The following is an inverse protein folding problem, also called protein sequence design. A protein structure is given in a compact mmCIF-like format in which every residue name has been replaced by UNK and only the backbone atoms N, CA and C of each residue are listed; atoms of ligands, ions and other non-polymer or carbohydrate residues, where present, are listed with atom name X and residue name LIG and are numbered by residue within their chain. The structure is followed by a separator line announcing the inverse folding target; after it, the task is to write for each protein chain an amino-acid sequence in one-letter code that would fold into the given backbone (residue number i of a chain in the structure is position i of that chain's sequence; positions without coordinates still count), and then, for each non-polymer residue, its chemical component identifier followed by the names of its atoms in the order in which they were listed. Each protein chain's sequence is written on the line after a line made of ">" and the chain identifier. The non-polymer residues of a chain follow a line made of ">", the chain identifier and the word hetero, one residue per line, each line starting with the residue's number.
data_IF_910957161183
#
_entry.id   IF_910957161183
#
_cell.length_a   1.000
_cell.length_b   1.000
_cell.length_c   1.000
_cell.angle_alpha   90.00
_cell.angle_beta   90.00
_cell.angle_gamma   90.00
#
_symmetry.space_group_name_H-M   'P 1'
#
loop_
_entity.id
_entity.type
_entity.pdbx_description
1 polymer ?
#
# COMPACT_ATOMS: atom_id res chain seq x y z
N UNK A 1 -25.78 -23.06 8.90
CA UNK A 1 -24.99 -22.22 10.00
C UNK A 1 -25.62 -20.67 9.46
N UNK A 2 -25.44 -19.83 10.50
CA UNK A 2 -25.86 -18.69 10.13
C UNK A 2 -24.74 -17.37 9.93
N UNK A 3 -24.64 -16.85 8.63
CA UNK A 3 -23.41 -15.94 8.67
C UNK A 3 -23.29 -14.83 9.26
N UNK A 4 -23.99 -14.40 10.26
CA UNK A 4 -24.49 -13.22 11.05
C UNK A 4 -23.72 -13.16 12.44
N UNK A 5 -23.87 -14.53 13.06
CA UNK A 5 -23.22 -14.44 14.14
C UNK A 5 -21.44 -14.55 14.18
N UNK A 6 -20.99 -14.76 12.83
CA UNK A 6 -19.37 -14.71 13.03
C UNK A 6 -19.19 -12.90 12.58
N UNK A 7 -20.38 -12.57 11.95
CA UNK A 7 -19.85 -10.87 11.89
C UNK A 7 -20.02 -10.16 13.48
N UNK A 8 -20.88 -10.15 13.74
CA UNK A 8 -21.56 -9.78 14.86
C UNK A 8 -20.21 -10.03 16.10
N UNK A 9 -19.80 -11.57 15.98
CA UNK A 9 -18.60 -11.86 17.22
C UNK A 9 -17.36 -11.24 16.65
N UNK A 10 -17.13 -10.73 15.54
CA UNK A 10 -15.92 -9.95 14.98
C UNK A 10 -16.28 -8.42 15.10
N UNK A 11 -17.18 -7.74 15.21
CA UNK A 11 -17.21 -6.39 15.59
C UNK A 11 -17.88 -6.07 16.44
N UNK A 12 -18.52 -7.21 17.47
CA UNK A 12 -18.56 -6.95 19.26
C UNK A 12 -17.34 -7.32 19.89
N UNK A 13 -16.36 -8.57 19.20
CA UNK A 13 -15.71 -8.45 20.45
C UNK A 13 -14.06 -8.17 19.60
N UNK A 14 -14.15 -8.87 18.63
CA UNK A 14 -12.48 -9.10 18.39
C UNK A 14 -12.14 -7.52 17.91
N UNK A 15 -12.93 -6.49 17.16
CA UNK A 15 -12.45 -5.48 16.81
C UNK A 15 -12.10 -4.34 17.92
N UNK A 16 -12.92 -5.25 18.97
CA UNK A 16 -13.34 -3.76 20.34
C UNK A 16 -12.07 -4.03 21.27
N UNK A 17 -11.33 -5.08 20.82
CA UNK A 17 -10.08 -5.79 21.56
C UNK A 17 -8.92 -5.46 20.91
N UNK A 18 -9.24 -4.67 19.55
CA UNK A 18 -8.01 -4.91 18.44
C UNK A 18 -7.24 -6.14 18.36
N UNK A 19 -8.45 -7.09 18.65
CA UNK A 19 -7.66 -8.63 18.11
C UNK A 19 -8.19 -8.39 16.49
N UNK A 20 -7.34 -7.97 15.52
CA UNK A 20 -7.56 -7.50 14.63
C UNK A 20 -7.55 -9.20 13.33
N UNK A 21 -6.69 -10.05 13.54
CA UNK A 21 -6.27 -11.21 13.45
C UNK A 21 -8.16 -12.35 12.99
N UNK A 22 -8.43 -12.09 14.71
CA UNK A 22 -9.16 -13.11 14.50
C UNK A 22 -10.44 -12.06 14.41
N UNK A 23 -10.75 -10.90 14.27
CA UNK A 23 -11.79 -10.29 13.28
C UNK A 23 -11.71 -10.65 11.97
N UNK A 24 -10.78 -10.60 11.27
CA UNK A 24 -10.85 -11.11 9.79
C UNK A 24 -11.59 -12.62 10.20
N UNK A 25 -10.16 -13.54 10.50
CA UNK A 25 -11.19 -14.93 10.49
C UNK A 25 -12.39 -15.17 10.59
N UNK A 26 -13.44 -14.08 11.50
CA UNK A 26 -14.37 -14.19 11.82
C UNK A 26 -15.79 -13.82 10.58
N UNK A 27 -14.67 -12.77 10.41
CA UNK A 27 -15.67 -11.89 8.85
C UNK A 27 -15.06 -13.26 7.46
N UNK A 28 -13.86 -13.86 7.44
CA UNK A 28 -14.02 -14.97 6.50
C UNK A 28 -14.76 -15.94 6.76
N UNK A 29 -14.72 -16.18 7.68
CA UNK A 29 -15.85 -17.68 8.29
C UNK A 29 -17.29 -17.30 7.77
N UNK A 30 -18.21 -15.67 7.83
CA UNK A 30 -19.28 -15.70 7.48
C UNK A 30 -19.35 -15.49 6.12
N UNK A 31 -18.14 -15.25 5.20
CA UNK A 31 -17.89 -15.22 3.53
C UNK A 31 -18.42 -16.93 3.39
N UNK A 32 -17.48 -17.55 4.02
CA UNK A 32 -17.01 -19.07 3.36
C UNK A 32 -18.46 -19.69 3.74
N UNK A 33 -19.60 -18.75 4.63
CA UNK A 33 -21.16 -19.69 4.73
C UNK A 33 -21.95 -19.48 3.70
N UNK A 34 -21.82 -18.18 3.34
CA UNK A 34 -22.54 -17.78 2.60
C UNK A 34 -22.56 -16.54 2.48
N UNK A 35 -22.15 -15.93 1.22
CA UNK A 35 -21.34 -14.92 0.90
C UNK A 35 -22.60 -13.62 0.66
N UNK A 36 -23.89 -14.39 -0.12
CA UNK A 36 -24.89 -13.49 -0.77
C UNK A 36 -25.94 -13.60 -0.29
N UNK A 37 -26.20 -14.65 1.39
CA UNK A 37 -27.30 -14.24 2.05
C UNK A 37 -27.43 -12.92 2.53
N UNK A 38 -28.23 -12.31 2.53
CA UNK A 38 -28.46 -11.07 3.09
C UNK A 38 -29.03 -11.03 4.32
N UNK A 39 -28.08 -10.26 5.48
CA UNK A 39 -28.55 -10.36 7.03
C UNK A 39 -28.26 -9.09 7.61
N UNK A 40 -29.35 -8.57 8.61
CA UNK A 40 -29.17 -7.64 9.57
C UNK A 40 -28.28 -7.20 10.31
N UNK A 41 -27.17 -6.60 10.47
CA UNK A 41 -26.30 -5.87 10.97
C UNK A 41 -26.34 -4.51 11.35
N UNK A 42 -26.81 -4.11 12.93
CA UNK A 42 -27.01 -2.97 13.60
C UNK A 42 -28.18 -1.78 12.31
N UNK A 43 -28.87 -2.72 12.33
CA UNK A 43 -30.22 -2.01 11.44
C UNK A 43 -29.88 -2.21 9.96
N UNK A 44 -28.81 -2.49 9.60
CA UNK A 44 -28.22 -2.72 7.88
C UNK A 44 -28.43 -4.02 7.65
N UNK A 45 -29.24 -3.82 6.32
CA UNK A 45 -29.76 -5.32 6.17
C UNK A 45 -28.97 -5.02 4.50
N UNK A 46 -27.84 -6.34 4.48
CA UNK A 46 -26.95 -6.24 3.47
C UNK A 46 -26.78 -7.68 3.31
N UNK A 47 -26.26 -7.89 1.85
CA UNK A 47 -25.27 -9.22 1.45
C UNK A 47 -24.04 -9.33 2.53
N UNK A 48 -23.83 -10.86 2.62
CA UNK A 48 -22.85 -10.88 3.73
C UNK A 48 -21.36 -10.47 3.13
N UNK A 49 -21.11 -10.32 1.73
CA UNK A 49 -19.96 -10.14 1.00
C UNK A 49 -20.24 -8.32 1.57
N UNK A 50 -21.08 -7.76 1.07
CA UNK A 50 -21.12 -6.32 1.19
C UNK A 50 -20.61 -5.86 2.77
N UNK A 51 -21.22 -6.09 3.96
CA UNK A 51 -21.29 -5.94 5.20
C UNK A 51 -19.98 -6.49 6.06
N UNK A 52 -19.02 -7.64 5.01
CA UNK A 52 -17.88 -7.74 5.37
C UNK A 52 -16.97 -6.65 5.40
N UNK A 53 -17.74 -6.40 3.83
CA UNK A 53 -16.16 -5.27 2.69
C UNK A 53 -16.51 -3.51 3.83
N UNK A 54 -17.72 -3.47 4.14
CA UNK A 54 -18.12 -2.40 4.96
C UNK A 54 -17.39 -2.19 5.87
N UNK A 55 -17.39 -3.14 6.90
CA UNK A 55 -16.57 -3.01 8.83
C UNK A 55 -14.85 -3.63 7.61
N UNK A 56 -14.81 -4.13 6.56
CA UNK A 56 -13.27 -4.19 6.81
C UNK A 56 -12.60 -3.00 5.85
N UNK A 57 -13.18 -2.24 5.51
CA UNK A 57 -12.81 -0.93 5.19
C UNK A 57 -13.47 0.33 6.28
N UNK A 58 -14.05 0.65 7.60
CA UNK A 58 -14.41 0.72 7.85
C UNK A 58 -13.15 0.96 8.93
N UNK A 59 -12.38 -0.73 9.67
CA UNK A 59 -11.95 -0.96 10.60
C UNK A 59 -10.40 -0.45 10.10
N UNK A 60 -10.11 -1.00 8.77
CA UNK A 60 -8.86 -0.40 8.12
C UNK A 60 -8.86 0.94 7.61
N UNK A 61 -9.77 1.99 7.64
CA UNK A 61 -9.31 3.20 7.09
C UNK A 61 -9.06 3.92 8.32
N UNK A 62 -10.08 3.53 9.97
CA UNK A 62 -9.43 4.08 11.36
C UNK A 62 -8.01 3.63 11.70
N UNK A 63 -7.53 2.66 11.69
CA UNK A 63 -6.16 2.04 11.83
C UNK A 63 -4.84 2.96 10.79
N UNK A 64 -5.53 2.51 9.46
CA UNK A 64 -4.68 3.86 8.58
C UNK A 64 -4.22 5.16 9.08
N UNK A 65 -5.63 5.79 8.96
CA UNK A 65 -5.72 7.37 9.41
C UNK A 65 -5.04 7.36 10.48
N UNK A 66 -5.02 6.07 11.67
CA UNK A 66 -3.98 6.58 13.05
C UNK A 66 -2.62 6.56 12.69
N UNK A 67 -2.82 5.99 11.74
CA UNK A 67 -0.90 5.55 11.34
C UNK A 67 -0.68 6.72 10.83
N UNK A 68 -1.59 7.41 9.95
CA UNK A 68 -1.24 8.87 9.31
C UNK A 68 -0.96 9.91 10.01
N UNK A 69 -1.65 10.08 10.90
CA UNK A 69 -1.54 11.02 12.30
C UNK A 69 -0.43 11.19 13.12
N UNK A 70 0.16 10.06 13.01
CA UNK A 70 1.42 9.30 13.92
C UNK A 70 2.43 10.21 12.81
N UNK A 71 2.30 9.29 11.76
CA UNK A 71 3.28 10.09 10.69
C UNK A 71 3.42 11.78 10.34
N UNK A 72 2.46 11.97 10.94
CA UNK A 72 2.09 13.59 10.23
C UNK A 72 3.25 14.57 12.41
N UNK A 73 2.74 13.98 12.88
CA UNK A 73 3.28 14.58 14.02
C UNK A 73 5.26 14.32 13.87
N UNK A 74 5.59 13.55 13.33
CA UNK A 74 7.13 13.71 13.01
C UNK A 74 7.74 14.99 12.36
N UNK A 75 6.83 15.81 11.88
CA UNK A 75 7.19 17.49 11.25
C UNK A 75 7.43 18.25 12.75
N UNK A 76 6.17 18.16 13.73
CA UNK A 76 5.49 19.05 14.54
C UNK A 76 6.51 18.56 15.84
N UNK A 77 7.34 17.03 15.96
CA UNK A 77 8.27 16.76 17.13
C UNK A 77 8.96 15.55 16.76
N UNK A 78 9.92 16.71 15.47
CA UNK A 78 11.26 15.70 15.18
C UNK A 78 12.28 14.71 16.10
N UNK A 79 12.62 15.50 17.31
CA UNK A 79 13.46 14.77 18.00
C UNK A 79 12.84 13.42 18.84
N UNK A 80 11.07 13.23 18.40
CA UNK A 80 10.68 11.96 18.96
C UNK A 80 10.19 11.04 17.51
N UNK A 81 11.08 11.84 16.52
CA UNK A 81 10.79 10.65 15.19
C UNK A 81 10.67 9.54 15.19
N UNK A 82 11.58 8.54 15.83
CA UNK A 82 11.93 7.27 15.35
C UNK A 82 10.79 6.22 16.32
N UNK A 83 10.12 7.45 18.02
CA UNK A 83 8.85 6.95 18.29
C UNK A 83 7.60 7.33 17.95
N UNK A 84 7.23 8.19 16.46
CA UNK A 84 6.40 8.92 15.81
C UNK A 84 6.49 7.49 14.83
N UNK A 85 7.59 7.42 14.39
CA UNK A 85 7.70 6.08 13.29
C UNK A 85 7.29 4.58 13.43
N UNK A 86 6.96 4.29 14.54
CA UNK A 86 7.25 2.99 15.65
C UNK A 86 5.55 2.88 15.82
N UNK A 87 4.78 4.24 16.68
CA UNK A 87 3.79 4.63 16.08
C UNK A 87 2.79 4.05 15.13
N UNK A 88 3.01 4.52 14.35
CA UNK A 88 2.85 4.65 12.90
C UNK A 88 3.06 3.40 12.33
N UNK A 89 3.96 2.55 12.07
CA UNK A 89 4.15 1.23 11.81
C UNK A 89 3.40 0.49 12.31
N UNK A 90 2.92 0.55 14.11
CA UNK A 90 1.91 -0.39 14.81
C UNK A 90 0.45 -0.25 13.99
N UNK A 91 -0.03 1.12 13.59
CA UNK A 91 -1.05 1.13 12.94
C UNK A 91 -1.56 0.73 11.52
N UNK A 92 -0.32 1.30 10.85
CA UNK A 92 -0.35 0.86 9.50
C UNK A 92 -0.29 -1.10 9.33
N UNK A 93 0.71 -1.75 10.53
CA UNK A 93 0.77 -3.36 10.55
C UNK A 93 -0.64 -3.78 11.01
N UNK A 94 -1.52 -3.61 11.61
CA UNK A 94 -2.91 -3.62 12.10
C UNK A 94 -3.82 -3.43 10.83
N UNK A 95 -3.54 -2.11 10.38
CA UNK A 95 -4.64 -2.12 9.01
C UNK A 95 -3.98 -3.19 7.91
N UNK A 96 -2.92 -3.61 7.52
CA UNK A 96 -2.59 -4.55 6.73
C UNK A 96 -3.03 -5.83 7.54
N UNK A 97 -3.51 -6.63 8.62
CA UNK A 97 -3.70 -7.47 9.09
C UNK A 97 -5.39 -7.41 9.01
N UNK A 98 -5.98 -6.00 8.58
CA UNK A 98 -7.85 -6.16 8.52
C UNK A 98 -7.98 -6.13 6.99
N UNK A 99 -7.08 -5.15 6.08
CA UNK A 99 -7.36 -6.03 4.83
C UNK A 99 -5.50 -5.58 4.00
N UNK A 100 -5.76 -6.92 3.92
CA UNK A 100 -4.13 -7.78 3.59
C UNK A 100 -4.30 -7.46 1.93
N UNK A 101 -4.76 -7.04 1.45
CA UNK A 101 -4.74 -6.63 0.38
C UNK A 101 -4.76 -5.17 -0.45
N UNK A 102 -5.00 -4.22 0.55
CA UNK A 102 -4.48 -3.34 0.31
C UNK A 102 -2.67 -2.84 0.11
N UNK A 103 -2.29 -2.67 -1.27
CA UNK A 103 -1.19 -2.56 -1.72
C UNK A 103 -0.74 -1.08 -0.85
N UNK A 104 -1.65 -0.09 -1.02
CA UNK A 104 -0.94 1.59 -0.74
C UNK A 104 -0.73 1.31 0.89
N UNK A 105 -1.24 0.44 1.83
CA UNK A 105 -0.97 0.25 3.18
C UNK A 105 0.84 -0.41 3.20
N UNK A 106 1.24 -1.37 2.68
CA UNK A 106 2.69 -1.39 2.34
C UNK A 106 3.26 -0.54 2.16
N UNK A 107 2.53 -0.14 0.69
CA UNK A 107 3.99 0.68 0.07
C UNK A 107 4.03 2.02 1.14
N UNK A 108 2.90 2.30 2.63
CA UNK A 108 3.31 3.05 3.68
C UNK A 108 4.05 2.83 4.42
N UNK A 109 4.11 1.35 4.69
CA UNK A 109 4.97 0.49 5.53
C UNK A 109 6.24 0.81 5.21
N UNK A 110 6.63 0.81 3.91
CA UNK A 110 7.92 0.17 3.44
C UNK A 110 8.10 2.17 3.68
N UNK A 111 7.85 2.99 2.94
CA UNK A 111 8.42 4.13 3.52
C UNK A 111 8.81 4.19 4.88
N UNK A 112 8.03 4.35 5.79
CA UNK A 112 8.36 4.08 7.25
C UNK A 112 9.35 3.27 7.98
N UNK A 113 9.45 2.55 7.35
CA UNK A 113 10.90 1.30 7.33
C UNK A 113 11.87 1.99 7.13
N UNK A 114 11.62 2.40 5.72
CA UNK A 114 12.73 3.43 5.19
C UNK A 114 13.56 4.32 6.04
N UNK A 115 12.57 5.22 6.06
CA UNK A 115 12.73 6.13 7.01
C UNK A 115 13.48 6.05 8.66
N UNK A 116 13.03 4.94 9.63
CA UNK A 116 13.80 4.54 10.35
C UNK A 116 15.49 3.92 10.06
N UNK A 117 15.75 3.65 8.39
CA UNK A 117 16.76 2.98 8.43
C UNK A 117 16.84 1.39 8.25
N UNK A 118 15.49 0.96 8.21
CA UNK A 118 15.59 -0.33 8.08
C UNK A 118 14.97 -0.75 6.77
N UNK A 119 16.51 -0.94 6.21
CA UNK A 119 16.60 -1.49 4.54
C UNK A 119 15.35 -2.97 4.45
N UNK A 120 15.50 -3.83 5.13
CA UNK A 120 15.34 -4.78 5.08
C UNK A 120 13.71 -4.91 4.90
N UNK A 121 13.45 -4.75 5.87
CA UNK A 121 11.99 -4.55 6.56
C UNK A 121 11.36 -3.05 4.95
N UNK A 122 11.96 -2.13 4.61
CA UNK A 122 11.36 -1.63 3.50
C UNK A 122 11.30 -2.13 2.05
N UNK A 123 12.09 -3.35 1.78
CA UNK A 123 12.38 -4.18 0.99
C UNK A 123 10.94 -5.00 0.76
N UNK A 124 11.52 -5.73 2.24
CA UNK A 124 9.72 -6.46 1.94
C UNK A 124 9.01 -5.72 2.02
N UNK A 125 7.98 -4.62 2.08
CA UNK A 125 7.16 -4.10 1.93
C UNK A 125 6.52 -3.87 1.14
N UNK A 126 8.07 -3.08 0.44
CA UNK A 126 7.28 -2.64 -0.95
C UNK A 126 7.08 -3.40 -2.12
N UNK A 127 8.08 -4.96 -2.19
CA UNK A 127 8.02 -5.96 -2.63
C UNK A 127 6.31 -6.74 -2.48
N UNK A 128 6.23 -6.87 -1.73
CA UNK A 128 4.55 -7.19 -0.92
C UNK A 128 3.30 -6.03 -1.03
N UNK A 129 3.94 -4.95 -1.43
CA UNK A 129 2.47 -3.86 -2.23
C UNK A 129 2.76 -4.24 -3.71
N UNK A 130 3.95 -4.31 -4.12
CA UNK A 130 4.01 -4.50 -5.75
C UNK A 130 3.20 -6.28 -6.01
N UNK A 131 3.53 -7.00 -5.31
CA UNK A 131 2.45 -8.29 -5.20
C UNK A 131 1.37 -8.37 -4.88
N UNK A 132 0.05 -7.72 -4.45
CA UNK A 132 -0.79 -7.16 -3.76
C UNK A 132 -1.41 -6.58 -5.26
N UNK A 133 -0.93 -5.83 -5.87
CA UNK A 133 -1.47 -5.06 -6.97
C UNK A 133 -0.34 -4.62 -7.98
N UNK A 134 -0.11 -5.77 -8.80
CA UNK A 134 1.45 -4.81 -9.49
C UNK A 134 0.70 -4.22 -10.66
N UNK A 135 -0.08 -3.97 -10.90
CA UNK A 135 -0.62 -3.13 -12.02
C UNK A 135 -0.96 -1.58 -11.27
N UNK A 136 -0.42 -1.25 -9.79
CA UNK A 136 -1.29 0.22 -9.39
C UNK A 136 0.48 0.71 -9.95
N UNK A 137 0.14 1.97 -9.72
CA UNK A 137 1.59 3.16 -10.25
C UNK A 137 2.21 3.38 -9.39
N UNK A 138 1.24 3.58 -8.30
CA UNK A 138 2.33 4.23 -7.29
C UNK A 138 3.56 2.80 -6.35
N UNK A 139 2.72 1.78 -6.31
CA UNK A 139 3.48 0.50 -5.57
C UNK A 139 4.60 0.59 -6.71
N UNK A 140 4.82 0.24 -7.72
CA UNK A 140 5.65 0.01 -8.51
C UNK A 140 6.56 1.52 -8.67
N UNK A 141 6.08 2.59 -9.18
CA UNK A 141 6.77 3.87 -8.90
C UNK A 141 7.95 3.95 -7.68
N UNK A 142 7.06 3.54 -6.25
CA UNK A 142 7.72 3.83 -5.21
C UNK A 142 8.89 2.83 -4.90
N UNK A 143 8.52 1.38 -5.23
CA UNK A 143 9.67 0.50 -5.42
C UNK A 143 10.42 0.73 -6.25
N UNK A 144 10.99 1.15 -7.24
CA UNK A 144 12.14 1.58 -7.22
C UNK A 144 12.60 2.88 -6.88
N UNK A 145 11.77 4.12 -6.27
CA UNK A 145 12.48 4.56 -5.12
C UNK A 145 13.39 4.05 -4.15
N UNK A 146 12.16 3.32 -3.34
CA UNK A 146 12.36 2.81 -1.89
C UNK A 146 13.66 1.67 -2.32
N UNK A 147 14.14 0.71 -3.40
CA UNK A 147 15.04 -0.37 -3.28
C UNK A 147 16.20 0.39 -4.16
N UNK A 148 16.42 1.92 -4.48
CA UNK A 148 17.43 2.48 -5.14
C UNK A 148 18.56 3.19 -3.53
N UNK A 149 16.89 3.50 -2.96
CA UNK A 149 17.68 4.39 -1.35
C UNK A 149 18.07 2.96 -0.64
N UNK A 150 17.66 1.74 -0.75
CA UNK A 150 18.50 0.71 -0.03
C UNK A 150 19.47 0.61 -0.70
N UNK A 151 19.98 0.80 -1.83
CA UNK A 151 21.50 0.57 -2.43
C UNK A 151 21.13 -0.75 -3.26
N UNK A 152 20.22 -0.63 -4.18
CA UNK A 152 20.12 -2.05 -4.84
C UNK A 152 20.68 -1.58 -6.42
N UNK A 153 21.32 -1.93 -7.24
CA UNK A 153 22.00 -2.05 -8.41
C UNK A 153 20.57 -1.42 -9.57
N UNK A 154 21.01 -0.55 -10.19
CA UNK A 154 19.95 -0.26 -11.63
C UNK A 154 19.15 -1.14 -12.22
N UNK A 155 20.26 -2.69 -12.39
CA UNK A 155 20.01 -3.26 -13.24
C UNK A 155 18.48 -4.45 -12.30
N UNK A 156 18.32 -4.30 -11.11
CA UNK A 156 17.57 -4.85 -10.08
C UNK A 156 16.20 -4.06 -10.31
N UNK A 157 16.76 -2.59 -10.05
CA UNK A 157 14.96 -1.63 -10.17
C UNK A 157 14.72 -1.29 -11.33
N UNK A 158 15.33 -1.34 -12.53
CA UNK A 158 14.99 -1.15 -13.60
C UNK A 158 13.29 -1.59 -14.18
N UNK A 159 12.94 -3.07 -13.67
CA UNK A 159 11.68 -3.32 -14.06
C UNK A 159 10.51 -2.97 -13.56
N UNK A 160 10.63 -1.91 -11.99
CA UNK A 160 10.13 -1.25 -11.62
C UNK A 160 9.55 0.00 -12.23
N UNK A 161 10.64 0.76 -12.84
CA UNK A 161 10.28 1.75 -13.63
C UNK A 161 9.65 1.27 -14.91
N UNK A 162 10.11 0.46 -15.35
CA UNK A 162 9.78 0.46 -16.75
C UNK A 162 8.11 0.04 -16.56
N UNK A 163 7.85 -0.99 -15.20
CA UNK A 163 6.34 -1.05 -15.20
C UNK A 163 5.58 -0.03 -14.76
N UNK A 164 5.92 1.05 -14.16
CA UNK A 164 5.66 2.08 -13.58
C UNK A 164 4.91 2.93 -15.41
N UNK A 165 6.06 3.41 -15.83
CA UNK A 165 5.59 3.59 -17.34
C UNK A 165 5.15 3.01 -17.86
N UNK A 166 4.86 1.83 -18.38
CA UNK A 166 4.44 0.96 -19.19
C UNK A 166 2.59 1.09 -18.01
N UNK A 167 2.18 2.04 -16.83
CA UNK A 167 1.10 2.19 -16.70
C UNK A 167 0.26 3.66 -16.94
N UNK A 168 1.45 4.22 -16.72
CA UNK A 168 1.77 5.87 -17.01
C UNK A 168 2.08 6.10 -17.87
N UNK A 169 2.38 5.72 -19.43
CA UNK A 169 3.16 6.51 -20.23
C UNK A 169 3.63 7.74 -20.02
N UNK A 170 2.81 8.42 -19.95
CA UNK A 170 2.84 10.09 -19.71
C UNK A 170 3.15 10.70 -18.36
N UNK A 171 3.65 10.01 -17.84
CA UNK A 171 4.39 10.26 -16.23
C UNK A 171 5.68 10.66 -16.43
N UNK A 172 6.07 11.76 -16.73
CA UNK A 172 7.39 12.60 -16.47
C UNK A 172 8.45 12.07 -15.48
N UNK A 173 8.00 12.10 -14.43
CA UNK A 173 9.05 11.58 -13.10
C UNK A 173 8.71 10.18 -13.24
N UNK A 174 8.52 8.84 -14.17
CA UNK A 174 8.81 7.77 -14.06
C UNK A 174 9.48 7.84 -15.13
N UNK A 175 9.37 8.13 -16.23
CA UNK A 175 10.33 8.19 -17.77
C UNK A 175 11.35 9.23 -17.23
N UNK A 176 11.69 10.13 -16.56
CA UNK A 176 13.01 10.43 -16.07
C UNK A 176 13.98 9.36 -14.80
N UNK A 177 13.35 8.75 -14.52
CA UNK A 177 13.74 7.91 -13.33
C UNK A 177 14.08 6.59 -14.04
N UNK A 178 13.47 5.95 -14.97
CA UNK A 178 13.49 4.96 -16.18
C UNK A 178 14.50 5.25 -17.21
N UNK A 179 14.92 6.68 -17.53
CA UNK A 179 16.11 7.17 -18.46
C UNK A 179 17.35 6.87 -17.60
N UNK A 180 16.66 7.78 -16.40
CA UNK A 180 18.60 7.47 -15.49
C UNK A 180 18.97 5.89 -15.43
N UNK A 181 17.97 4.72 -15.56
CA UNK A 181 17.88 3.58 -14.91
C UNK A 181 18.85 2.84 -16.17
N UNK A 182 18.01 3.32 -17.45
CA UNK A 182 18.80 2.67 -18.67
C UNK A 182 20.44 3.81 -18.92
N UNK A 183 20.34 4.66 -18.18
CA UNK A 183 22.00 5.19 -18.59
C UNK A 183 22.94 4.78 -17.52
N UNK A 184 22.90 4.33 -16.42
CA UNK A 184 23.10 3.76 -15.39
C UNK A 184 23.76 2.38 -15.64
N UNK A 185 23.22 1.52 -17.16
CA UNK A 185 23.26 0.23 -17.17
C UNK A 185 23.78 0.48 -19.02
N UNK A 186 24.65 1.68 -19.15
CA UNK A 186 24.83 1.64 -20.14
C UNK A 186 24.44 1.59 -21.43
N UNK A 187 22.97 1.88 -21.06
CA UNK A 187 21.76 1.24 -22.28
C UNK A 187 21.35 2.95 -22.67
N UNK A 188 22.45 3.50 -23.43
CA UNK A 188 22.41 5.16 -23.55
C UNK A 188 21.23 5.59 -24.55
N UNK A 189 20.97 5.13 -25.70
CA UNK A 189 20.29 5.14 -26.78
C UNK A 189 18.95 4.93 -26.43
N UNK A 190 18.76 4.02 -25.51
CA UNK A 190 17.19 3.90 -24.70
C UNK A 190 16.92 5.03 -23.65
N UNK A 191 17.93 5.31 -22.93
CA UNK A 191 18.07 6.25 -22.10
C UNK A 191 17.47 7.82 -23.11
N UNK A 192 18.18 7.86 -23.76
CA UNK A 192 17.63 9.43 -24.59
C UNK A 192 16.38 9.27 -25.29
N UNK A 193 16.24 8.13 -25.84
CA UNK A 193 14.32 7.88 -26.62
C UNK A 193 13.85 8.24 -25.29
N UNK A 194 13.88 7.87 -23.79
CA UNK A 194 12.87 7.74 -22.93
C UNK A 194 12.97 9.68 -22.68
N UNK A 195 14.01 9.80 -22.33
CA UNK A 195 14.51 11.15 -21.94
C UNK A 195 13.48 12.11 -23.24
N UNK A 196 13.81 11.76 -24.13
CA UNK A 196 12.36 12.54 -25.16
C UNK A 196 11.34 12.73 -25.41
N UNK A 197 10.97 11.35 -24.91
CA UNK A 197 9.41 10.78 -24.67
C UNK A 197 9.22 11.51 -23.36
N UNK A 198 9.83 12.10 -22.21
CA UNK A 198 9.38 12.68 -21.19
C UNK A 198 9.07 13.86 -21.35
N UNK A 199 10.38 15.07 -22.39
CA UNK A 199 10.48 16.23 -22.70
C UNK A 199 8.91 16.26 -23.99
N UNK A 200 8.44 15.81 -24.69
CA UNK A 200 7.41 15.74 -25.00
C UNK A 200 6.02 15.75 -24.97
N UNK A 201 6.21 14.62 -23.14
CA UNK A 201 5.10 14.73 -22.48
C UNK A 201 4.37 16.19 -21.43
N UNK A 202 5.84 16.65 -21.31
CA UNK A 202 5.81 18.39 -20.41
C UNK A 202 5.51 19.03 -21.52
N UNK A 203 5.74 19.02 -22.91
CA UNK A 203 5.58 20.38 -23.54
C UNK A 203 4.15 20.36 -24.06
N UNK A 204 2.98 18.91 -24.48
CA UNK A 204 2.16 18.61 -24.86
C UNK A 204 1.29 19.08 -23.29
N UNK A 205 1.38 19.37 -22.38
CA UNK A 205 0.26 19.81 -21.62
C UNK A 205 0.52 20.99 -21.01
N UNK A 206 1.24 22.12 -21.42
CA UNK A 206 0.98 23.41 -21.80
C UNK A 206 0.58 24.26 -23.03
N UNK A 207 0.18 23.48 -23.66
CA UNK A 207 -1.16 23.86 -24.97
C UNK A 207 -2.14 23.48 -25.11
#
# INVERSE_FOLDING_TARGET
>A
DNPEIPIVYAIEVHARKGDWGKMQEMLQKAISIDPNKKVEIRAVFLPVSEQVDNYTQYYWAEQFNAGVEKFKKIQEDPDNKKKHLNDAIKNFTDASIINPTDAQTYTTLSKCYLDLGDKENAIKFIKTAVERNPDNFDANFTAGQVMLRCDLSSEEVLPYYQKAVQIEPSNSSALRELASMYYDIDQKEKSIQVFQDAIQNEEDKIV
#
